data_IF_145875688012
#
_entry.id   IF_145875688012
#
_cell.length_a   1.000
_cell.length_b   1.000
_cell.length_c   1.000
_cell.angle_alpha   90.00
_cell.angle_beta   90.00
_cell.angle_gamma   90.00
#
_symmetry.space_group_name_H-M   'P 1'
#
loop_
_entity.id
_entity.type
_entity.pdbx_description
1 polymer ?
#
# COMPACT_ATOMS: atom_id res chain seq x y z
N UNK A 1 7.18 -26.52 1.78
CA UNK A 1 7.16 -25.95 3.31
C UNK A 1 8.26 -25.73 3.61
N UNK A 2 9.84 -26.69 3.56
CA UNK A 2 10.93 -26.16 4.39
C UNK A 2 11.50 -24.64 4.08
N UNK A 3 11.15 -24.33 3.20
CA UNK A 3 11.53 -23.22 2.22
C UNK A 3 10.87 -21.92 2.89
N UNK A 4 9.56 -21.85 3.40
CA UNK A 4 8.83 -20.83 3.66
C UNK A 4 9.89 -20.22 4.90
N UNK A 5 9.86 -21.16 6.21
CA UNK A 5 10.24 -21.18 7.55
C UNK A 5 11.53 -20.33 7.51
N UNK A 6 12.72 -20.78 6.67
CA UNK A 6 13.81 -20.05 6.59
C UNK A 6 14.12 -19.03 5.88
N UNK A 7 12.71 -18.63 5.14
CA UNK A 7 12.69 -17.32 4.37
C UNK A 7 11.70 -15.97 5.45
N UNK A 8 11.00 -16.55 6.10
CA UNK A 8 10.73 -15.80 7.08
C UNK A 8 11.36 -15.10 8.23
N UNK A 9 12.23 -16.37 8.79
CA UNK A 9 12.86 -16.03 9.72
C UNK A 9 14.53 -14.56 9.24
N UNK A 10 14.75 -15.38 7.98
CA UNK A 10 15.94 -14.03 7.30
C UNK A 10 15.30 -13.27 7.45
N UNK A 11 14.14 -12.63 7.16
CA UNK A 11 13.35 -11.29 6.43
C UNK A 11 13.41 -10.85 7.95
N UNK A 12 12.76 -11.27 8.48
CA UNK A 12 12.30 -10.64 10.05
C UNK A 12 13.91 -10.38 11.06
N UNK A 13 14.76 -11.24 10.89
CA UNK A 13 16.13 -11.31 11.20
C UNK A 13 16.78 -9.52 11.01
N UNK A 14 16.49 -9.53 9.51
CA UNK A 14 16.47 -8.08 8.63
C UNK A 14 16.47 -7.04 9.23
N UNK A 15 14.58 -7.10 9.52
CA UNK A 15 13.82 -5.95 9.89
C UNK A 15 14.46 -5.74 11.54
N UNK A 16 15.06 -6.44 12.41
CA UNK A 16 15.63 -6.47 13.69
C UNK A 16 16.80 -5.95 13.55
N UNK A 17 17.71 -6.36 12.27
CA UNK A 17 19.37 -6.03 12.48
C UNK A 17 19.32 -4.19 11.68
N UNK A 18 18.40 -4.04 11.10
CA UNK A 18 18.38 -3.09 9.67
C UNK A 18 16.78 -2.45 10.07
N UNK A 19 16.29 -2.01 11.55
CA UNK A 19 15.15 -1.42 11.16
C UNK A 19 14.49 -0.07 10.41
N UNK A 20 15.92 0.78 9.72
CA UNK A 20 15.45 1.66 9.07
C UNK A 20 15.64 1.25 7.75
N UNK A 21 16.01 0.11 6.98
CA UNK A 21 15.79 -0.40 5.90
C UNK A 21 15.19 -0.16 5.56
N UNK A 22 14.24 0.35 4.97
CA UNK A 22 12.97 0.06 4.63
C UNK A 22 12.64 -1.06 3.31
N UNK A 23 13.95 -1.49 2.61
CA UNK A 23 14.03 -2.99 1.88
C UNK A 23 13.38 -4.49 2.77
N UNK A 24 14.28 -4.00 3.88
CA UNK A 24 13.42 -5.40 4.59
C UNK A 24 12.12 -5.20 4.99
N UNK A 25 11.76 -4.25 5.60
CA UNK A 25 10.05 -4.34 5.66
C UNK A 25 9.45 -4.49 4.92
N UNK A 26 10.05 -4.07 3.12
CA UNK A 26 9.58 -4.50 2.00
C UNK A 26 8.98 -6.00 1.64
N UNK A 27 9.82 -6.72 2.05
CA UNK A 27 10.25 -8.06 2.14
C UNK A 27 9.48 -8.59 2.62
N UNK A 28 9.31 -8.13 4.22
CA UNK A 28 8.39 -8.95 4.59
C UNK A 28 7.19 -8.85 4.94
N UNK A 29 6.48 -7.33 4.00
CA UNK A 29 4.97 -7.69 3.56
C UNK A 29 4.98 -8.62 2.24
N UNK A 30 5.96 -8.35 1.41
CA UNK A 30 6.10 -9.55 0.17
C UNK A 30 5.87 -11.30 0.57
N UNK A 31 6.43 -11.39 1.44
CA UNK A 31 6.52 -12.98 2.09
C UNK A 31 4.91 -12.84 2.44
N UNK A 32 4.97 -12.23 3.58
CA UNK A 32 3.39 -12.23 3.84
C UNK A 32 1.79 -12.14 3.10
N UNK A 33 2.26 -11.50 2.13
CA UNK A 33 1.59 -11.53 0.99
C UNK A 33 1.12 -12.77 -0.08
N UNK A 34 2.68 -12.88 -0.10
CA UNK A 34 2.65 -14.39 -1.05
C UNK A 34 2.92 -15.64 -0.27
N UNK A 35 2.31 -15.93 0.68
CA UNK A 35 1.38 -16.88 1.63
C UNK A 35 0.58 -16.57 2.45
N UNK A 36 -0.58 -15.32 1.22
CA UNK A 36 -1.90 -15.39 1.72
C UNK A 36 -2.35 -14.92 2.95
N UNK A 37 -1.39 -14.10 4.13
CA UNK A 37 -1.15 -13.41 5.20
C UNK A 37 -1.53 -11.62 5.26
N UNK A 38 -2.72 -11.33 4.22
CA UNK A 38 -2.71 -9.82 4.18
C UNK A 38 -2.84 -9.11 5.05
N UNK A 39 -3.06 -9.24 6.19
CA UNK A 39 -2.99 -8.42 7.83
C UNK A 39 -1.72 -8.76 8.43
N UNK A 40 -0.82 -9.38 8.11
CA UNK A 40 0.77 -9.46 8.71
C UNK A 40 1.04 -8.61 7.44
N UNK A 41 1.30 -8.69 6.36
CA UNK A 41 1.42 -8.12 5.10
C UNK A 41 1.16 -6.69 5.31
N UNK A 42 0.17 -6.19 5.93
CA UNK A 42 -0.06 -4.52 6.28
C UNK A 42 0.39 -3.91 7.13
N UNK A 43 0.50 -5.01 8.09
CA UNK A 43 1.05 -4.77 9.54
C UNK A 43 2.61 -4.30 9.46
N UNK A 44 3.44 -5.50 8.68
CA UNK A 44 4.74 -5.06 8.13
C UNK A 44 4.73 -3.94 7.46
N UNK A 45 4.05 -3.47 6.90
CA UNK A 45 3.90 -2.50 5.76
C UNK A 45 3.83 -0.84 7.25
N UNK A 46 3.11 -1.32 7.93
CA UNK A 46 3.08 -0.02 8.84
C UNK A 46 4.06 0.42 9.58
N UNK A 47 4.38 -1.12 10.45
CA UNK A 47 5.96 -0.68 11.31
C UNK A 47 7.06 -0.29 10.58
N UNK A 48 7.22 -0.83 8.95
CA UNK A 48 8.60 -0.01 8.64
C UNK A 48 7.80 0.75 8.12
N UNK A 49 7.42 1.50 8.20
CA UNK A 49 6.79 3.01 7.47
C UNK A 49 7.06 4.00 9.02
N UNK A 50 6.84 3.04 10.47
CA UNK A 50 7.39 3.87 11.69
C UNK A 50 8.95 4.29 11.81
N UNK A 51 9.54 3.21 11.25
CA UNK A 51 11.06 3.32 10.99
C UNK A 51 11.80 4.35 9.94
N UNK A 52 10.86 3.96 9.14
CA UNK A 52 10.99 4.78 7.18
C UNK A 52 10.05 5.20 7.03
N UNK A 53 9.88 6.88 7.15
CA UNK A 53 8.42 7.55 7.54
C UNK A 53 8.88 7.49 5.70
N UNK A 54 9.58 7.93 4.94
CA UNK A 54 9.58 8.70 3.62
C UNK A 54 9.71 7.17 2.61
N UNK A 55 9.87 5.97 3.02
CA UNK A 55 10.21 4.81 1.92
C UNK A 55 9.12 4.63 0.85
N UNK A 56 9.34 5.73 -0.53
CA UNK A 56 8.32 5.19 -1.86
C UNK A 56 8.05 3.82 -1.58
N UNK A 57 8.67 2.97 -1.60
CA UNK A 57 8.00 1.26 -1.95
C UNK A 57 6.77 1.01 -0.70
N UNK A 58 7.62 1.47 0.52
CA UNK A 58 5.99 0.31 1.50
C UNK A 58 5.14 2.28 1.35
N UNK A 59 5.01 3.20 1.26
CA UNK A 59 3.91 4.15 1.00
C UNK A 59 3.17 3.82 -0.26
N UNK A 60 4.04 3.21 -1.46
CA UNK A 60 3.48 2.56 -2.64
C UNK A 60 2.54 1.04 -2.09
N UNK A 61 2.76 -0.14 -1.28
CA UNK A 61 2.50 -1.28 -0.47
C UNK A 61 1.06 -0.50 -0.08
N UNK A 62 0.92 0.06 0.94
CA UNK A 62 0.27 1.13 1.57
C UNK A 62 -0.98 1.49 0.77
N UNK A 63 -0.28 1.84 -0.26
CA UNK A 63 -1.58 2.64 -1.22
C UNK A 63 -2.40 1.37 -1.85
N UNK A 64 -1.32 -0.08 -1.81
CA UNK A 64 -2.17 -0.86 -3.01
C UNK A 64 -3.22 -1.46 -1.61
N UNK A 65 -2.83 -1.53 -0.18
CA UNK A 65 -3.76 -2.33 0.77
C UNK A 65 -4.87 -1.70 0.80
N UNK A 66 -4.85 -0.10 1.17
CA UNK A 66 -6.36 0.71 1.17
C UNK A 66 -6.87 1.11 -0.17
N UNK A 67 -6.65 0.24 -1.11
CA UNK A 67 -7.11 0.68 -2.68
C UNK A 67 -7.92 -0.98 -2.25
N UNK A 68 -7.39 -1.81 -2.01
CA UNK A 68 -8.36 -3.24 -1.86
C UNK A 68 -8.78 -3.06 -0.70
N UNK A 69 -8.93 -2.06 0.14
CA UNK A 69 -9.93 -1.83 1.48
C UNK A 69 -10.94 -0.70 0.74
N UNK A 70 -11.07 -0.56 -0.42
CA UNK A 70 -12.05 0.36 -0.78
C UNK A 70 -11.97 2.27 0.22
N UNK A 71 -10.45 2.17 0.59
CA UNK A 71 -10.80 3.18 1.37
C UNK A 71 -9.66 4.65 0.90
N UNK A 72 -10.72 4.52 -0.36
CA UNK A 72 -9.87 5.48 -1.53
C UNK A 72 -9.23 6.96 -1.74
N UNK A 73 -9.72 7.60 -0.01
CA UNK A 73 -9.23 8.95 -0.02
C UNK A 73 -7.13 9.13 0.42
N UNK A 74 -7.33 7.92 1.31
CA UNK A 74 -6.14 7.66 1.78
C UNK A 74 -4.74 7.05 0.81
N UNK A 75 -4.94 6.01 0.05
CA UNK A 75 -4.40 6.03 -1.09
C UNK A 75 -3.64 6.68 -2.12
N UNK A 76 -5.12 7.82 -2.04
CA UNK A 76 -4.64 9.01 -3.09
C UNK A 76 -3.10 9.87 -2.53
N UNK A 77 -3.19 10.22 -0.76
CA UNK A 77 -1.83 10.69 0.00
C UNK A 77 -0.62 9.76 -0.27
N UNK A 78 -0.85 8.46 -0.42
CA UNK A 78 -0.06 8.16 -0.25
C UNK A 78 0.95 7.24 -1.58
N UNK A 79 0.02 7.45 -2.34
CA UNK A 79 1.14 7.52 -4.04
C UNK A 79 1.66 9.08 -4.48
N UNK A 80 0.65 9.99 -4.35
CA UNK A 80 1.54 10.82 -4.22
C UNK A 80 2.56 11.56 -3.42
N UNK A 81 2.55 11.06 -2.05
CA UNK A 81 3.43 10.52 -1.96
C UNK A 81 4.76 9.94 -2.08
N UNK A 82 4.82 8.70 -3.03
CA UNK A 82 5.47 8.17 -3.72
C UNK A 82 5.98 8.81 -4.68
N UNK A 83 4.81 9.19 -5.97
CA UNK A 83 5.49 10.10 -6.76
C UNK A 83 6.08 11.48 -6.78
N UNK A 84 5.78 11.88 -5.34
CA UNK A 84 7.20 13.27 -4.71
C UNK A 84 8.41 12.75 -5.01
N UNK A 85 8.63 11.35 -4.49
CA UNK A 85 9.62 11.24 -4.01
C UNK A 85 10.69 10.44 -5.34
N UNK A 86 9.85 9.51 -6.16
CA UNK A 86 10.42 8.95 -7.05
C UNK A 86 9.64 9.62 -8.66
N UNK A 87 9.78 10.86 -8.77
CA UNK A 87 9.58 11.49 -9.68
C UNK A 87 9.67 11.07 -11.10
N UNK A 88 10.25 9.79 -11.38
CA UNK A 88 10.68 9.41 -12.17
C UNK A 88 10.04 7.83 -12.64
N UNK A 89 9.21 7.33 -11.54
CA UNK A 89 9.01 6.36 -11.53
C UNK A 89 6.97 6.56 -11.90
N UNK A 90 6.89 6.03 -12.86
CA UNK A 90 5.46 5.96 -13.81
C UNK A 90 4.15 5.28 -12.72
N UNK A 91 4.57 4.31 -12.06
CA UNK A 91 3.65 3.43 -11.55
C UNK A 91 2.68 4.02 -10.25
N UNK A 92 2.94 4.78 -9.41
CA UNK A 92 2.17 6.06 -8.94
C UNK A 92 1.27 6.87 -9.39
N UNK A 93 1.83 7.11 -10.44
CA UNK A 93 0.93 7.69 -11.28
C UNK A 93 -0.16 7.06 -12.07
N UNK A 94 0.27 6.10 -12.72
CA UNK A 94 -1.00 4.88 -12.73
C UNK A 94 -2.15 4.62 -11.73
N UNK A 95 -1.97 4.79 -10.45
CA UNK A 95 -2.62 4.40 -9.52
C UNK A 95 -3.23 5.22 -9.06
N UNK A 96 -2.95 6.96 -9.28
CA UNK A 96 -3.39 8.03 -8.87
C UNK A 96 -4.40 7.81 -10.04
N UNK A 97 -4.40 8.15 -11.53
CA UNK A 97 -5.38 8.18 -12.54
C UNK A 97 -6.41 6.73 -12.29
N UNK A 98 -5.83 5.91 -11.53
CA UNK A 98 -7.11 4.73 -11.54
C UNK A 98 -8.10 5.26 -10.52
N UNK A 99 -7.19 5.71 -9.34
CA UNK A 99 -8.25 6.49 -8.22
C UNK A 99 -9.02 7.57 -8.80
N UNK A 100 -8.34 8.52 -9.06
CA UNK A 100 -9.02 9.61 -10.07
C UNK A 100 -10.15 8.96 -10.77
N UNK A 101 -10.10 7.99 -11.79
CA UNK A 101 -11.30 7.87 -12.30
C UNK A 101 -12.70 6.94 -11.97
N UNK A 102 -12.21 6.29 -10.63
CA UNK A 102 -12.94 5.54 -9.82
C UNK A 102 -13.77 6.57 -8.74
N UNK A 103 -12.70 7.56 -8.43
CA UNK A 103 -13.61 8.98 -7.68
C UNK A 103 -14.76 9.50 -8.41
N UNK A 104 -14.81 9.60 -9.95
CA UNK A 104 -15.21 10.36 -10.69
C UNK A 104 -16.46 9.38 -11.31
N UNK A 105 -16.34 8.32 -11.00
CA UNK A 105 -16.96 7.51 -11.30
C UNK A 105 -18.46 6.90 -10.40
N UNK A 106 -18.06 7.03 -8.81
CA UNK A 106 -18.59 6.97 -7.98
C UNK A 106 -19.32 8.35 -7.53
N UNK A 107 -18.49 9.23 -7.55
CA UNK A 107 -19.40 10.72 -7.70
C UNK A 107 -20.31 11.45 -8.17
N UNK A 108 -20.24 10.44 -9.66
CA UNK A 108 -21.14 10.22 -10.44
C UNK A 108 -22.67 9.85 -10.26
N UNK A 109 -22.05 8.74 -9.92
CA UNK A 109 -23.02 7.38 -9.24
C UNK A 109 -23.90 8.07 -7.54
N UNK A 110 -22.88 8.37 -6.41
CA UNK A 110 -23.76 9.25 -5.90
C UNK A 110 -24.69 10.22 -5.80
N UNK A 111 -24.12 10.93 -7.24
CA UNK A 111 -24.96 12.17 -7.86
C UNK A 111 -26.37 11.70 -8.33
N UNK A 112 -26.27 9.97 -9.08
CA UNK A 112 -26.97 9.90 -9.75
C UNK A 112 -28.64 9.04 -8.40
N UNK A 113 -27.66 8.57 -7.17
CA UNK A 113 -28.69 8.39 -6.66
C UNK A 113 -29.49 8.89 -5.66
N UNK A 114 -28.50 10.37 -5.79
CA UNK A 114 -29.40 11.39 -4.77
C UNK A 114 -30.36 12.37 -5.39
N UNK A 115 -30.49 11.93 -7.07
CA UNK A 115 -31.46 12.24 -7.97
C UNK A 115 -32.62 11.51 -7.82
N UNK A 116 -32.64 10.41 -7.07
CA UNK A 116 -34.02 9.33 -7.48
C UNK A 116 -34.40 9.13 -5.74
N UNK A 117 -33.65 9.87 -4.79
CA UNK A 117 -34.59 9.72 -3.56
C UNK A 117 -35.74 11.13 -3.35
N UNK A 118 -36.59 10.66 -3.52
CA UNK A 118 -37.38 11.77 -3.09
C UNK A 118 -36.94 12.23 -1.30
N UNK A 119 -37.02 13.87 -1.44
CA UNK A 119 -36.80 14.59 -0.16
C UNK A 119 -37.86 13.99 1.47
#
# INVERSE_FOLDING_TARGET
MKNTAKALHTVLKGTIEAPDCADTWHELAVYYRNVGQDQQAYMAVLTGLAHCLNSPSLHYMRGEYLVTAGKLKKPFSDFQQTASIKNDDGSPHIQLARISKFSESDGRRIKRIKKWLPV
#
